data_IF_336384106514
#
_entry.id   IF_336384106514
#
_cell.length_a   1.000
_cell.length_b   1.000
_cell.length_c   1.000
_cell.angle_alpha   90.00
_cell.angle_beta   90.00
_cell.angle_gamma   90.00
#
_symmetry.space_group_name_H-M   'P 1'
#
loop_
_entity.id
_entity.type
_entity.pdbx_description
1 polymer ?
#
# COMPACT_ATOMS: atom_id res chain seq x y z
N UNK A 1 -50.48 -66.76 -21.23
CA UNK A 1 -49.46 -67.12 -20.34
C UNK A 1 -48.84 -65.92 -20.17
N UNK A 2 -48.67 -65.17 -18.87
CA UNK A 2 -48.01 -64.30 -18.37
C UNK A 2 -46.80 -63.98 -18.93
N UNK A 3 -46.31 -62.11 -19.19
CA UNK A 3 -45.60 -61.25 -18.28
C UNK A 3 -45.68 -59.93 -18.40
N UNK A 4 -45.87 -59.34 -17.88
CA UNK A 4 -45.20 -58.05 -17.63
C UNK A 4 -44.39 -58.08 -16.66
N UNK A 5 -43.32 -57.07 -16.62
CA UNK A 5 -42.16 -56.03 -16.90
C UNK A 5 -40.92 -56.25 -17.47
N UNK A 6 -39.86 -54.95 -17.04
CA UNK A 6 -40.50 -53.77 -16.08
C UNK A 6 -39.45 -52.41 -16.16
N UNK A 7 -39.99 -51.28 -16.48
CA UNK A 7 -39.72 -50.08 -16.27
C UNK A 7 -38.46 -49.95 -16.27
N UNK A 8 -37.99 -48.62 -17.13
CA UNK A 8 -36.98 -47.53 -17.15
C UNK A 8 -37.40 -46.81 -15.95
N UNK A 9 -36.68 -46.12 -15.04
CA UNK A 9 -36.98 -45.13 -13.63
C UNK A 9 -35.45 -44.37 -13.40
N UNK A 10 -34.18 -44.93 -13.93
CA UNK A 10 -33.07 -43.97 -13.49
C UNK A 10 -33.07 -42.95 -13.99
N UNK A 11 -33.24 -42.35 -15.30
CA UNK A 11 -33.05 -41.23 -14.96
C UNK A 11 -33.58 -39.71 -14.84
N UNK A 12 -34.83 -40.00 -14.18
CA UNK A 12 -35.40 -38.26 -13.50
C UNK A 12 -35.12 -38.43 -12.16
N UNK A 13 -34.21 -39.42 -11.48
CA UNK A 13 -33.58 -38.84 -9.63
C UNK A 13 -32.95 -38.23 -10.01
N UNK A 14 -31.81 -38.20 -10.79
CA UNK A 14 -30.68 -37.58 -10.53
C UNK A 14 -31.10 -36.18 -11.42
N UNK A 15 -31.75 -35.72 -11.99
CA UNK A 15 -32.20 -34.03 -12.68
C UNK A 15 -32.49 -33.59 -11.27
N UNK A 16 -33.39 -33.77 -10.27
CA UNK A 16 -34.31 -33.36 -9.60
C UNK A 16 -33.12 -32.77 -8.51
N UNK A 17 -32.88 -33.48 -8.32
CA UNK A 17 -31.63 -33.13 -6.89
C UNK A 17 -30.61 -32.36 -7.34
N UNK A 18 -30.00 -32.06 -8.41
CA UNK A 18 -29.38 -31.28 -9.19
C UNK A 18 -30.28 -29.59 -9.14
N UNK A 19 -31.06 -29.87 -9.73
CA UNK A 19 -31.90 -28.47 -9.55
C UNK A 19 -32.42 -27.83 -8.39
N UNK A 20 -32.77 -28.65 -7.28
CA UNK A 20 -33.17 -28.49 -5.77
C UNK A 20 -31.67 -28.08 -5.18
N UNK A 21 -30.68 -28.87 -5.26
CA UNK A 21 -29.43 -28.22 -4.65
C UNK A 21 -29.07 -26.89 -5.55
N UNK A 22 -29.11 -25.98 -6.48
CA UNK A 22 -29.09 -24.92 -7.07
C UNK A 22 -30.06 -24.13 -6.85
N UNK A 23 -31.40 -24.40 -6.30
CA UNK A 23 -32.31 -23.41 -6.41
C UNK A 23 -31.93 -22.81 -4.95
N UNK A 24 -31.76 -24.03 -4.10
CA UNK A 24 -31.37 -23.18 -2.73
C UNK A 24 -30.24 -22.90 -2.54
N UNK A 25 -28.81 -23.16 -2.85
CA UNK A 25 -27.42 -22.87 -2.68
C UNK A 25 -27.26 -21.87 -3.37
N UNK A 26 -28.11 -21.55 -4.65
CA UNK A 26 -27.91 -20.49 -5.55
C UNK A 26 -27.92 -18.93 -4.82
N UNK A 27 -29.38 -18.93 -4.20
CA UNK A 27 -29.51 -17.72 -3.10
C UNK A 27 -29.14 -17.47 -1.96
N UNK A 28 -28.58 -18.28 -1.55
CA UNK A 28 -27.23 -18.60 -0.45
C UNK A 28 -25.68 -18.12 -0.58
N UNK A 29 -25.35 -18.14 -1.93
CA UNK A 29 -23.74 -17.78 -2.50
C UNK A 29 -24.43 -16.32 -2.50
N UNK A 30 -25.68 -16.27 -3.85
CA UNK A 30 -25.52 -14.75 -4.08
C UNK A 30 -26.02 -14.01 -2.72
N UNK A 31 -26.80 -14.42 -1.89
CA UNK A 31 -27.08 -13.87 -0.33
C UNK A 31 -26.04 -13.10 0.33
N UNK A 32 -24.74 -14.34 0.42
CA UNK A 32 -23.31 -14.15 1.36
C UNK A 32 -22.48 -13.00 0.45
N UNK A 33 -22.56 -13.17 -0.62
CA UNK A 33 -21.57 -12.39 -1.68
C UNK A 33 -22.48 -10.86 -1.79
N UNK A 34 -23.69 -10.66 -1.45
CA UNK A 34 -24.35 -9.26 -0.98
C UNK A 34 -23.74 -8.63 0.02
N UNK A 35 -24.31 -9.41 1.06
CA UNK A 35 -23.52 -8.95 2.43
C UNK A 35 -22.32 -8.18 2.12
N UNK A 36 -20.97 -9.58 1.71
CA UNK A 36 -20.10 -9.19 1.92
C UNK A 36 -19.64 -7.95 1.16
N UNK A 37 -20.19 -7.46 -0.01
CA UNK A 37 -20.07 -6.54 -0.61
C UNK A 37 -20.13 -4.96 -0.20
N UNK A 38 -21.50 -5.05 0.75
CA UNK A 38 -21.80 -3.96 1.73
C UNK A 38 -21.21 -3.23 2.51
N UNK A 39 -20.58 -4.73 3.47
CA UNK A 39 -19.85 -4.48 4.44
C UNK A 39 -17.93 -3.69 4.19
N UNK A 40 -17.57 -3.81 2.60
CA UNK A 40 -16.22 -3.38 2.39
C UNK A 40 -16.97 -1.84 1.85
N UNK A 41 -17.62 -1.54 1.09
CA UNK A 41 -18.12 -0.17 0.72
C UNK A 41 -18.51 0.63 2.01
N UNK A 42 -19.27 0.38 2.91
CA UNK A 42 -19.36 0.88 4.13
C UNK A 42 -18.19 1.64 4.73
N UNK A 43 -16.92 0.43 4.74
CA UNK A 43 -15.87 0.70 5.43
C UNK A 43 -15.01 2.31 4.41
N UNK A 44 -14.95 1.60 3.07
CA UNK A 44 -14.23 2.61 2.59
C UNK A 44 -14.52 4.15 2.39
N UNK A 45 -16.04 3.97 2.11
CA UNK A 45 -16.67 5.54 2.45
C UNK A 45 -16.57 5.57 4.11
N UNK A 46 -16.42 5.26 5.27
CA UNK A 46 -15.92 5.84 6.56
C UNK A 46 -15.04 6.28 5.83
N UNK A 47 -13.79 5.37 5.71
CA UNK A 47 -12.43 5.83 6.01
C UNK A 47 -12.53 7.47 5.12
N UNK A 48 -12.78 7.88 4.24
CA UNK A 48 -12.83 9.03 3.25
C UNK A 48 -14.07 10.21 4.15
N UNK A 49 -14.60 9.37 4.62
CA UNK A 49 -15.47 10.70 5.81
C UNK A 49 -14.23 10.91 7.00
N UNK A 50 -13.49 10.32 7.30
CA UNK A 50 -12.63 10.64 8.28
C UNK A 50 -11.68 11.27 7.58
N UNK A 51 -11.24 11.28 6.48
CA UNK A 51 -10.34 11.72 5.71
C UNK A 51 -10.32 13.14 5.55
N UNK A 52 -11.95 13.17 4.77
CA UNK A 52 -12.24 14.93 4.48
C UNK A 52 -12.38 15.32 6.26
N UNK A 53 -12.82 14.95 7.66
CA UNK A 53 -13.01 15.40 8.93
C UNK A 53 -11.71 15.79 9.03
N UNK A 54 -10.78 15.20 9.17
CA UNK A 54 -9.01 15.06 9.18
C UNK A 54 -7.99 15.86 8.93
N UNK A 55 -8.38 16.41 7.59
CA UNK A 55 -7.80 17.17 6.79
C UNK A 55 -6.62 17.44 6.37
N UNK A 56 -6.86 18.58 7.49
CA UNK A 56 -5.78 19.85 8.39
C UNK A 56 -4.53 18.98 9.26
N UNK A 57 -5.44 18.20 10.01
CA UNK A 57 -4.43 17.48 11.05
C UNK A 57 -3.41 16.26 10.47
N UNK A 58 -4.06 15.51 9.47
CA UNK A 58 -3.26 14.56 8.60
C UNK A 58 -2.04 15.19 7.72
N UNK A 59 -2.62 16.63 6.94
CA UNK A 59 -1.55 17.66 6.32
C UNK A 59 -0.29 17.45 7.10
N UNK A 60 -0.84 18.34 8.09
CA UNK A 60 0.20 18.73 8.86
C UNK A 60 1.10 17.16 9.80
N UNK A 61 0.73 16.45 10.04
CA UNK A 61 1.02 14.85 10.42
C UNK A 61 1.70 14.45 9.06
N UNK A 62 1.72 14.67 7.69
CA UNK A 62 2.54 14.19 7.00
C UNK A 62 3.73 14.97 6.88
N UNK A 63 3.63 16.40 6.89
CA UNK A 63 4.72 17.01 6.64
C UNK A 63 5.31 17.36 7.69
N UNK A 64 4.88 16.42 8.91
CA UNK A 64 6.21 16.31 10.25
C UNK A 64 7.06 15.30 9.88
N UNK A 65 5.95 14.38 9.27
CA UNK A 65 6.96 12.85 8.88
C UNK A 65 7.96 13.54 8.04
N UNK A 66 7.60 13.79 7.34
CA UNK A 66 8.43 14.72 5.68
C UNK A 66 9.76 15.14 6.01
N UNK A 67 9.13 16.46 7.09
CA UNK A 67 10.28 16.91 7.78
C UNK A 67 11.43 15.98 8.43
N UNK A 68 11.33 15.69 9.05
CA UNK A 68 12.08 14.56 9.76
C UNK A 68 13.01 13.56 9.04
N UNK A 69 11.88 13.45 8.27
CA UNK A 69 12.88 12.33 6.96
C UNK A 69 13.91 13.34 6.16
N UNK A 70 13.77 14.27 5.60
CA UNK A 70 14.37 15.03 5.01
C UNK A 70 15.64 16.21 5.60
N UNK A 71 15.37 16.50 6.86
CA UNK A 71 16.17 17.01 7.80
C UNK A 71 17.71 16.55 7.55
N UNK A 72 17.67 15.28 8.19
CA UNK A 72 19.12 14.37 8.12
C UNK A 72 19.95 14.04 6.86
N UNK A 73 19.18 14.01 6.09
CA UNK A 73 19.53 13.81 4.60
C UNK A 73 19.94 14.80 4.09
N UNK A 74 19.48 16.29 4.24
CA UNK A 74 19.95 17.63 3.90
C UNK A 74 21.50 17.54 4.70
N UNK A 75 21.59 17.24 6.06
CA UNK A 75 22.44 17.16 6.86
C UNK A 75 23.41 16.90 6.22
N UNK A 76 23.41 15.70 6.17
CA UNK A 76 24.69 14.48 5.43
C UNK A 76 24.70 14.98 3.90
N UNK A 77 23.89 15.52 3.04
CA UNK A 77 24.69 16.01 1.81
C UNK A 77 25.73 17.19 2.01
N UNK A 78 24.95 18.43 3.12
CA UNK A 78 25.60 19.33 3.41
C UNK A 78 27.65 19.07 3.57
N UNK A 79 27.73 17.81 4.39
CA UNK A 79 28.50 17.47 5.47
C UNK A 79 29.47 16.60 4.23
N UNK A 80 28.98 16.26 3.33
CA UNK A 80 29.25 15.25 2.60
C UNK A 80 30.12 16.49 1.36
N UNK A 81 29.53 17.47 1.04
CA UNK A 81 29.79 18.68 0.18
C UNK A 81 30.93 19.22 0.66
N UNK A 82 31.25 19.62 1.83
CA UNK A 82 31.88 20.38 2.50
C UNK A 82 33.40 19.22 2.64
N UNK A 83 33.33 17.98 2.84
CA UNK A 83 34.19 16.77 3.01
C UNK A 83 35.04 16.73 1.19
N UNK A 84 34.31 16.74 0.24
CA UNK A 84 34.75 17.22 -1.39
C UNK A 84 35.17 17.73 -1.68
N UNK A 85 34.97 19.00 -0.99
CA UNK A 85 35.78 20.45 -1.20
C UNK A 85 36.63 20.78 -0.58
N UNK A 86 37.12 19.81 0.48
CA UNK A 86 38.46 20.40 1.85
C UNK A 86 37.66 21.49 2.38
N UNK A 87 36.21 21.80 2.72
CA UNK A 87 35.90 22.94 3.80
C UNK A 87 35.68 22.26 4.73
N UNK A 88 35.65 20.93 5.24
CA UNK A 88 34.91 20.55 6.49
C UNK A 88 36.47 20.59 7.67
N UNK A 89 36.08 21.30 8.81
CA UNK A 89 36.82 21.56 9.79
C UNK A 89 36.70 20.31 10.91
N UNK A 90 36.99 18.83 9.61
CA UNK A 90 37.19 17.57 10.79
C UNK A 90 38.13 17.04 9.70
N UNK A 91 38.49 16.45 11.43
CA UNK A 91 39.69 14.65 10.22
C UNK A 91 38.88 13.89 10.10
N UNK A 92 39.18 12.96 9.36
CA UNK A 92 38.75 11.92 8.22
C UNK A 92 38.23 10.92 9.06
N UNK A 93 39.00 10.71 10.50
CA UNK A 93 38.36 10.01 11.24
C UNK A 93 37.05 9.82 12.02
N UNK A 94 36.80 11.27 12.25
CA UNK A 94 35.79 12.17 12.77
C UNK A 94 34.68 12.19 12.19
N UNK A 95 34.68 12.35 10.39
CA UNK A 95 33.96 12.42 9.65
C UNK A 95 33.02 11.30 9.46
N UNK A 96 34.23 10.06 9.48
CA UNK A 96 33.04 8.60 9.33
C UNK A 96 32.56 8.19 10.40
N UNK A 97 32.87 8.42 11.24
CA UNK A 97 32.02 8.42 12.67
C UNK A 97 30.39 9.13 12.37
N UNK A 98 31.00 10.62 12.43
CA UNK A 98 29.53 11.94 12.35
C UNK A 98 28.60 10.94 11.35
N UNK A 99 29.16 10.36 10.15
CA UNK A 99 28.60 9.69 8.73
C UNK A 99 27.59 8.35 9.73
N UNK A 100 28.62 8.03 9.76
CA UNK A 100 27.71 6.27 10.59
C UNK A 100 26.88 6.79 11.77
N UNK A 101 27.09 7.49 12.47
CA UNK A 101 26.02 8.19 13.53
C UNK A 101 24.66 8.73 12.86
N UNK A 102 24.65 10.21 11.91
CA UNK A 102 23.94 10.50 10.97
C UNK A 102 23.03 9.33 10.42
N UNK A 103 23.55 8.16 9.66
CA UNK A 103 22.87 7.08 9.01
C UNK A 103 22.57 6.37 9.87
N UNK A 104 22.60 5.71 11.41
CA UNK A 104 21.89 5.18 12.28
C UNK A 104 20.89 6.21 12.40
N UNK A 105 21.22 6.89 12.76
CA UNK A 105 19.77 8.23 13.14
C UNK A 105 18.86 8.17 12.17
N UNK A 106 19.18 8.16 10.79
CA UNK A 106 18.26 8.12 9.29
C UNK A 106 17.35 6.69 9.56
N UNK A 107 18.03 5.76 9.58
CA UNK A 107 17.54 3.97 9.64
C UNK A 107 15.88 4.01 10.57
N UNK A 108 16.43 4.83 11.59
CA UNK A 108 15.23 4.94 12.95
C UNK A 108 13.96 5.83 12.71
N UNK A 109 14.27 6.91 11.51
CA UNK A 109 13.65 7.47 11.37
C UNK A 109 12.57 7.31 10.11
N UNK A 110 13.29 6.45 9.08
CA UNK A 110 12.78 5.55 8.37
C UNK A 110 12.07 4.77 8.62
N UNK A 111 12.08 3.75 9.84
CA UNK A 111 11.22 2.86 9.89
C UNK A 111 10.13 3.44 10.90
N UNK A 112 9.79 4.82 12.04
CA UNK A 112 8.99 5.11 12.31
C UNK A 112 8.31 5.72 11.63
N UNK A 113 8.87 6.84 11.01
CA UNK A 113 8.24 7.14 9.78
C UNK A 113 7.30 6.06 8.94
N UNK A 114 7.44 5.39 8.52
CA UNK A 114 6.99 4.24 8.05
C UNK A 114 5.95 3.35 8.11
N UNK A 115 5.82 3.40 9.93
CA UNK A 115 5.34 2.21 10.81
C UNK A 115 3.67 3.76 10.84
N UNK A 116 4.20 5.33 10.99
CA UNK A 116 3.44 6.11 11.18
C UNK A 116 2.67 6.49 9.98
N UNK A 117 3.44 5.60 8.96
CA UNK A 117 2.29 6.42 7.84
C UNK A 117 1.62 5.10 7.35
N UNK A 118 1.90 4.21 7.74
CA UNK A 118 1.10 2.48 7.19
C UNK A 118 -0.25 2.51 8.47
N UNK A 119 -0.22 3.55 9.74
CA UNK A 119 -1.16 3.57 10.66
C UNK A 119 -1.97 4.41 9.82
N UNK A 120 -1.64 5.61 9.05
CA UNK A 120 -2.03 6.96 8.33
C UNK A 120 -3.14 6.06 7.59
N UNK A 121 -2.09 5.16 6.77
CA UNK A 121 -2.87 4.49 5.62
C UNK A 121 -4.28 3.46 5.55
N UNK A 122 -3.79 3.19 7.09
CA UNK A 122 -4.91 2.05 7.68
C UNK A 122 -6.03 2.47 7.77
N UNK A 123 -5.88 3.60 8.36
CA UNK A 123 -7.44 4.89 8.89
C UNK A 123 -7.76 5.16 8.21
N UNK A 124 -7.12 6.05 7.00
CA UNK A 124 -7.52 6.70 6.37
C UNK A 124 -7.56 6.79 4.99
N UNK A 125 -7.04 5.60 4.33
CA UNK A 125 -6.83 5.24 3.09
C UNK A 125 -5.11 5.94 3.06
N UNK A 126 -4.32 5.95 1.65
CA UNK A 126 -3.18 6.36 1.55
C UNK A 126 -3.46 7.92 1.27
N UNK A 127 -2.77 8.97 1.35
CA UNK A 127 -3.04 10.20 0.85
C UNK A 127 -2.56 10.48 0.04
N UNK A 128 -2.70 9.91 -1.00
CA UNK A 128 -2.10 10.65 -2.80
C UNK A 128 -2.45 12.02 -2.58
N UNK A 129 -1.77 12.86 -3.71
CA UNK A 129 -1.74 14.09 -4.21
C UNK A 129 -3.06 14.34 -4.92
N UNK A 130 -3.91 13.21 -5.07
CA UNK A 130 -5.21 13.22 -5.88
C UNK A 130 -6.18 13.26 -4.76
N UNK A 131 -6.09 13.16 -3.47
CA UNK A 131 -6.67 13.22 -2.59
C UNK A 131 -7.27 14.43 -1.49
N UNK A 132 -5.56 15.13 -1.85
CA UNK A 132 -5.58 16.38 -0.88
C UNK A 132 -5.65 17.93 -1.91
N UNK A 133 -5.92 19.26 -1.33
CA UNK A 133 -6.65 20.00 -1.85
C UNK A 133 -4.82 20.67 -2.24
N UNK A 134 -3.33 20.30 -1.46
CA UNK A 134 -2.48 20.48 -0.98
C UNK A 134 -1.25 18.91 -1.65
N UNK A 135 -0.36 19.53 -2.24
CA UNK A 135 0.64 18.42 -2.82
C UNK A 135 1.29 18.23 -1.33
N UNK A 136 1.19 17.17 -1.11
CA UNK A 136 1.78 16.15 0.08
C UNK A 136 3.31 15.55 -0.34
N UNK A 137 4.24 15.15 0.39
CA UNK A 137 4.91 14.38 -0.49
C UNK A 137 5.43 12.48 0.60
N UNK A 138 4.18 12.59 0.95
CA UNK A 138 4.45 11.39 1.64
C UNK A 138 4.57 9.85 0.98
N UNK A 139 4.71 10.26 -0.08
CA UNK A 139 5.37 8.95 -1.53
C UNK A 139 6.69 9.22 -0.52
N UNK A 140 7.52 10.13 -0.53
CA UNK A 140 8.67 9.93 -0.31
C UNK A 140 9.15 9.20 1.55
N UNK A 141 8.25 9.08 1.92
CA UNK A 141 8.62 8.32 3.39
C UNK A 141 8.51 6.63 3.09
N UNK A 142 7.49 6.27 2.28
CA UNK A 142 7.52 4.64 1.48
C UNK A 142 8.77 4.90 0.65
N UNK A 143 8.94 5.61 0.05
CA UNK A 143 10.32 5.33 -0.65
C UNK A 143 11.77 4.64 -0.34
N UNK A 144 11.95 5.09 1.38
CA UNK A 144 12.96 5.14 2.16
C UNK A 144 12.22 3.96 3.06
N UNK A 145 11.00 3.47 2.87
CA UNK A 145 10.73 2.14 3.68
C UNK A 145 11.68 1.17 4.14
N UNK A 146 12.19 0.75 5.30
CA UNK A 146 13.18 -0.07 5.72
C UNK A 146 12.68 -1.79 5.10
N UNK A 147 14.36 -2.56 5.08
CA UNK A 147 13.51 -3.99 3.68
C UNK A 147 12.72 -4.59 4.95
N UNK A 148 12.30 -4.98 6.37
CA UNK A 148 11.57 -5.34 7.07
C UNK A 148 10.01 -5.04 7.11
N UNK A 149 9.95 -4.08 6.42
CA UNK A 149 8.52 -3.55 6.65
C UNK A 149 8.19 -3.39 4.61
N UNK A 150 8.86 -3.36 3.92
CA UNK A 150 8.83 -3.34 2.50
C UNK A 150 7.53 -4.56 1.76
N UNK A 151 7.86 -5.76 2.23
CA UNK A 151 6.57 -6.80 2.05
C UNK A 151 5.30 -6.09 2.23
N UNK A 152 4.97 -5.41 3.81
CA UNK A 152 4.25 -5.15 4.46
C UNK A 152 3.65 -3.78 3.37
N UNK A 153 4.56 -2.89 3.54
CA UNK A 153 4.25 -1.45 2.06
C UNK A 153 3.64 -1.98 1.35
N UNK A 154 3.66 -2.53 0.53
CA UNK A 154 3.71 -3.60 -1.32
C UNK A 154 2.15 -3.74 -0.94
N UNK A 155 2.29 -5.08 0.17
CA UNK A 155 0.62 -5.20 -0.01
C UNK A 155 -0.75 -3.78 0.29
N UNK A 156 -0.17 -3.24 1.34
CA UNK A 156 -0.86 -2.21 1.86
C UNK A 156 -1.14 -1.15 0.54
N UNK A 157 -0.05 -0.88 -0.17
CA UNK A 157 -0.50 0.31 -1.06
C UNK A 157 -0.97 -0.37 -2.70
N UNK A 158 -0.97 -1.87 -3.20
CA UNK A 158 -1.55 -2.49 -3.78
C UNK A 158 -3.13 -2.80 -3.60
N UNK A 159 -3.61 -2.75 -1.64
CA UNK A 159 -4.90 -2.58 -1.69
C UNK A 159 -5.65 -1.42 -1.62
N UNK A 160 -4.96 -0.36 -1.39
CA UNK A 160 -4.74 0.85 -1.66
C UNK A 160 -5.58 1.40 -3.44
N UNK A 161 -4.30 0.63 -4.01
CA UNK A 161 -5.03 0.90 -6.12
C UNK A 161 -5.82 -0.09 -5.91
N UNK A 162 -6.25 -0.62 -5.80
CA UNK A 162 -7.41 -2.01 -5.94
C UNK A 162 -9.11 -0.84 -5.40
N UNK A 163 -8.90 0.01 -4.32
CA UNK A 163 -9.92 1.07 -4.16
C UNK A 163 -9.77 2.34 -4.84
N UNK A 164 -9.18 2.52 -5.52
CA UNK A 164 -8.73 3.69 -6.46
C UNK A 164 -8.03 4.97 -5.88
N UNK A 165 -7.16 4.68 -4.54
CA UNK A 165 -6.50 5.79 -4.02
C UNK A 165 -5.22 6.62 -4.93
N UNK A 166 -5.13 5.92 -5.61
CA UNK A 166 -4.24 6.62 -6.95
C UNK A 166 -4.54 6.51 -7.94
N UNK A 167 -4.80 7.96 -8.14
CA UNK A 167 -5.77 8.28 -9.16
C UNK A 167 -5.01 8.35 -10.84
N UNK A 168 -3.64 8.49 -10.57
CA UNK A 168 -2.34 8.55 -11.37
C UNK A 168 -1.21 7.43 -10.69
N UNK A 169 -0.99 6.19 -11.56
CA UNK A 169 0.00 4.86 -11.06
C UNK A 169 1.66 5.29 -10.94
N UNK A 170 1.69 6.54 -11.29
CA UNK A 170 3.12 7.15 -11.45
C UNK A 170 3.80 7.15 -10.03
N UNK A 171 3.07 7.69 -9.08
CA UNK A 171 3.06 7.95 -7.50
C UNK A 171 3.35 6.21 -7.26
N UNK A 172 2.17 5.35 -7.47
CA UNK A 172 2.55 4.29 -6.93
C UNK A 172 4.17 2.89 -7.26
N UNK A 173 3.77 3.09 -8.94
CA UNK A 173 5.12 2.63 -9.40
C UNK A 173 6.47 3.06 -8.89
N UNK A 174 6.34 4.66 -8.66
CA UNK A 174 7.67 5.29 -8.47
C UNK A 174 7.88 4.43 -6.62
N UNK A 175 6.41 4.19 -6.10
CA UNK A 175 7.15 3.89 -4.68
C UNK A 175 7.16 2.59 -4.90
N UNK A 176 7.23 1.61 -5.67
CA UNK A 176 7.03 0.09 -6.01
C UNK A 176 8.35 -0.03 -6.31
N UNK A 177 8.74 0.26 -7.68
CA UNK A 177 10.47 0.59 -8.00
C UNK A 177 11.06 0.65 -6.86
N UNK A 178 11.04 1.32 -5.63
CA UNK A 178 12.13 1.77 -4.69
C UNK A 178 11.79 0.20 -4.08
N UNK A 179 10.88 -0.08 -3.31
CA UNK A 179 10.45 -1.47 -2.55
C UNK A 179 11.24 -2.35 -3.37
N UNK A 180 11.48 -2.37 -4.56
CA UNK A 180 12.00 -3.70 -5.32
C UNK A 180 13.49 -3.19 -5.59
N UNK A 181 14.33 -2.20 -5.22
CA UNK A 181 15.53 -2.19 -5.11
C UNK A 181 16.21 -1.20 -6.22
N UNK A 182 15.01 -1.14 -6.54
CA UNK A 182 15.02 0.26 -8.03
C UNK A 182 15.55 -0.14 -9.40
N UNK A 183 15.34 -1.93 -9.48
CA UNK A 183 15.84 -2.23 -10.73
C UNK A 183 15.55 -1.92 -11.99
N UNK A 184 15.76 -1.83 -13.19
CA UNK A 184 15.91 -0.86 -13.82
C UNK A 184 14.72 -1.75 -15.31
N UNK A 185 14.51 -2.72 -15.19
CA UNK A 185 13.76 -3.92 -15.76
C UNK A 185 12.40 -3.29 -15.09
N UNK A 186 12.02 -3.08 -13.91
CA UNK A 186 10.62 -2.82 -13.68
C UNK A 186 10.19 -2.06 -14.24
N UNK A 187 10.11 -1.13 -15.24
CA UNK A 187 9.69 -0.23 -16.33
C UNK A 187 9.73 -0.81 -17.88
N UNK A 188 10.52 -1.79 -18.15
CA UNK A 188 10.49 -2.08 -19.48
C UNK A 188 9.21 -3.26 -19.43
N UNK A 189 8.59 -3.62 -18.23
CA UNK A 189 7.88 -4.32 -18.20
C UNK A 189 6.13 -3.74 -18.71
N UNK A 190 6.24 -2.49 -18.57
CA UNK A 190 5.25 -1.98 -18.54
C UNK A 190 5.01 -1.47 -19.90
N UNK A 191 5.97 -1.47 -21.19
CA UNK A 191 5.35 -1.33 -22.38
C UNK A 191 4.94 -2.11 -23.36
N UNK A 192 4.26 -3.44 -22.97
CA UNK A 192 3.93 -4.89 -23.38
C UNK A 192 2.55 -4.99 -23.21
N UNK A 193 1.84 -4.37 -22.30
CA UNK A 193 0.57 -4.88 -22.13
C UNK A 193 -0.98 -3.30 -22.53
#
# INVERSE_FOLDING_TARGET
MLELKSKSSNVSILKINTLFLMTKLLPFVLGCSLFLSCSIVSTDARKDRLFKRDENLLIEKINLLVKADQENRTLSKLYKSKNNNNTLDMDSITYEYWKDSIRTIQQKIDYSNSIELIKITKKYGFPDNSRLPKKNLSWIIFQHTPERLKKRVRRILIKENEKGRFKNEATLKFIIWHLEGRKMDFFNNIKTN
#
